data_IF_519999411596
#
_entry.id   IF_519999411596
#
_cell.length_a   1.000
_cell.length_b   1.000
_cell.length_c   1.000
_cell.angle_alpha   90.00
_cell.angle_beta   90.00
_cell.angle_gamma   90.00
#
_symmetry.space_group_name_H-M   'P 1'
#
loop_
_entity.id
_entity.type
_entity.pdbx_description
1 polymer ?
#
# COMPACT_ATOMS: atom_id res chain seq x y z
N UNK A 1 6.95 9.42 6.28
CA UNK A 1 7.48 8.26 5.96
C UNK A 1 7.86 7.74 4.67
N UNK A 2 8.52 7.29 4.36
CA UNK A 2 8.62 6.46 2.91
C UNK A 2 8.30 4.94 2.93
N UNK A 3 8.10 4.51 1.59
CA UNK A 3 7.45 2.91 1.84
C UNK A 3 8.74 2.01 2.48
N UNK A 4 10.30 2.39 2.05
CA UNK A 4 11.52 1.41 2.61
C UNK A 4 11.49 1.47 4.48
N UNK A 5 10.88 2.76 4.84
CA UNK A 5 10.46 3.22 6.25
C UNK A 5 9.78 1.91 7.00
N UNK A 6 8.68 1.52 6.06
CA UNK A 6 7.36 1.01 6.42
C UNK A 6 7.36 -0.31 6.27
N UNK A 7 8.41 -1.13 5.29
CA UNK A 7 8.51 -2.31 4.76
C UNK A 7 9.63 -2.95 6.10
N UNK A 8 10.61 -2.13 6.44
CA UNK A 8 11.31 -2.01 7.78
C UNK A 8 11.02 -2.14 8.77
N UNK A 9 9.61 -1.78 8.87
CA UNK A 9 8.67 -1.16 10.52
C UNK A 9 8.52 -2.54 10.45
N UNK A 10 7.75 -2.99 9.80
CA UNK A 10 6.68 -4.81 9.34
C UNK A 10 7.96 -5.58 9.88
N UNK A 11 9.25 -5.53 9.58
CA UNK A 11 10.48 -6.40 9.76
C UNK A 11 10.55 -6.52 10.64
N UNK A 12 10.90 -5.22 11.76
CA UNK A 12 10.96 -5.41 13.24
C UNK A 12 10.22 -5.32 14.01
N UNK A 13 9.01 -5.17 13.65
CA UNK A 13 7.57 -5.59 14.35
C UNK A 13 7.58 -7.02 14.09
N UNK A 14 8.14 -7.99 12.89
CA UNK A 14 7.57 -9.32 13.15
C UNK A 14 8.46 -10.04 13.72
N UNK A 15 10.34 -9.34 14.21
CA UNK A 15 11.20 -10.18 14.75
C UNK A 15 10.90 -9.37 16.45
N UNK A 16 10.01 -8.52 16.76
CA UNK A 16 9.83 -8.34 18.08
C UNK A 16 8.78 -9.45 18.55
N UNK A 17 7.74 -10.02 18.09
CA UNK A 17 6.95 -10.73 18.37
C UNK A 17 7.12 -12.06 17.71
N UNK A 18 8.42 -12.71 17.26
CA UNK A 18 9.04 -13.94 17.15
C UNK A 18 8.57 -14.59 16.20
N UNK A 19 8.05 -13.88 14.86
CA UNK A 19 7.51 -14.42 13.48
C UNK A 19 8.64 -13.94 12.60
N UNK A 20 8.28 -14.85 11.32
CA UNK A 20 9.53 -14.90 10.48
C UNK A 20 9.10 -13.42 9.84
N UNK A 21 9.87 -13.04 9.40
CA UNK A 21 10.12 -11.65 8.46
C UNK A 21 9.60 -11.69 7.01
N UNK A 22 8.41 -11.10 6.44
CA UNK A 22 7.80 -11.33 5.66
C UNK A 22 9.03 -10.60 4.52
N UNK A 23 9.61 -9.84 4.50
CA UNK A 23 10.70 -8.88 3.60
C UNK A 23 11.67 -9.43 3.56
N UNK A 24 12.72 -9.75 2.41
CA UNK A 24 13.53 -10.17 2.87
C UNK A 24 14.60 -8.75 1.81
N UNK A 25 15.01 -8.15 2.56
CA UNK A 25 15.81 -6.57 2.28
C UNK A 25 17.17 -6.49 2.33
N UNK A 26 17.87 -5.98 0.87
CA UNK A 26 18.86 -5.40 0.62
C UNK A 26 19.08 -4.16 -0.18
N UNK A 27 20.40 -3.90 -0.51
CA UNK A 27 20.40 -2.43 -1.27
C UNK A 27 19.94 -2.88 -2.98
N UNK A 28 19.74 -3.85 -3.16
CA UNK A 28 19.14 -3.75 -4.56
C UNK A 28 17.60 -4.44 -4.42
N UNK A 29 17.12 -5.08 -3.57
CA UNK A 29 15.60 -5.47 -3.65
C UNK A 29 15.15 -5.59 -2.37
N UNK A 30 13.77 -4.95 -2.18
CA UNK A 30 12.72 -5.55 -1.52
C UNK A 30 12.22 -6.76 -1.99
N UNK A 31 12.31 -7.83 -1.77
CA UNK A 31 11.16 -9.09 -1.92
C UNK A 31 10.67 -9.36 -0.70
N UNK A 32 8.95 -9.85 -1.65
CA UNK A 32 8.43 -10.06 -0.13
C UNK A 32 8.07 -12.31 -0.20
N UNK A 33 8.12 -12.56 0.80
CA UNK A 33 8.50 -14.06 1.31
C UNK A 33 6.25 -14.09 1.60
N UNK A 34 5.84 -14.29 0.47
CA UNK A 34 4.24 -14.18 0.67
C UNK A 34 3.75 -15.89 1.83
N UNK A 35 4.90 -16.71 2.34
CA UNK A 35 4.49 -17.35 3.03
C UNK A 35 4.75 -17.18 4.07
N UNK A 36 5.70 -15.89 4.51
CA UNK A 36 6.11 -16.00 6.00
C UNK A 36 4.64 -15.38 7.08
N UNK A 37 4.87 -15.57 7.94
CA UNK A 37 4.11 -15.22 9.12
C UNK A 37 3.81 -13.93 9.73
N UNK A 38 4.80 -12.87 9.28
CA UNK A 38 5.38 -11.61 10.25
C UNK A 38 4.07 -10.79 9.76
N UNK A 39 4.63 -9.94 9.69
CA UNK A 39 3.64 -8.14 9.44
C UNK A 39 4.36 -8.01 8.01
N UNK A 40 3.15 -7.38 7.20
CA UNK A 40 3.58 -6.47 6.19
C UNK A 40 2.94 -5.68 5.63
N UNK A 41 2.65 -4.47 4.60
CA UNK A 41 1.71 -3.67 4.18
C UNK A 41 0.70 -4.95 3.36
N UNK A 42 -0.42 -3.95 3.35
CA UNK A 42 -1.52 -4.81 2.65
C UNK A 42 -1.34 -4.74 0.64
N UNK A 43 -1.79 -5.45 0.39
CA UNK A 43 -1.82 -5.71 -1.37
C UNK A 43 -3.16 -4.17 -1.51
N UNK A 44 -2.58 -3.94 -2.40
CA UNK A 44 -4.10 -2.77 -3.17
C UNK A 44 -5.28 -3.71 -3.13
N UNK A 45 -5.32 -4.89 -3.40
CA UNK A 45 -6.36 -5.49 -3.25
C UNK A 45 -6.81 -6.03 -1.78
N UNK A 46 -6.23 -6.20 -1.30
CA UNK A 46 -6.57 -6.73 0.17
C UNK A 46 -7.22 -5.21 1.04
N UNK A 47 -6.59 -4.07 0.67
CA UNK A 47 -6.76 -2.59 1.46
C UNK A 47 -7.88 -2.56 1.16
N UNK A 48 -8.25 -2.50 -0.18
CA UNK A 48 -9.76 -2.53 -0.89
C UNK A 48 -10.76 -3.06 -0.33
N UNK A 49 -10.74 -4.10 -0.39
CA UNK A 49 -11.50 -5.41 0.24
C UNK A 49 -11.81 -4.80 1.49
N UNK A 50 -10.65 -4.60 2.33
CA UNK A 50 -10.71 -4.16 3.66
C UNK A 50 -11.28 -3.21 4.22
N UNK A 51 -10.88 -2.05 3.11
CA UNK A 51 -11.82 -0.74 3.33
C UNK A 51 -13.25 -0.82 3.05
N UNK A 52 -14.01 -1.60 1.93
CA UNK A 52 -15.24 -1.30 1.18
C UNK A 52 -15.75 -2.51 2.44
N UNK A 53 -15.42 -3.54 3.02
CA UNK A 53 -15.97 -3.92 4.08
C UNK A 53 -17.27 -4.57 3.67
N UNK A 54 -17.52 -5.40 2.11
CA UNK A 54 -19.11 -5.54 1.45
C UNK A 54 -19.61 -4.35 1.04
N UNK A 55 -19.48 -2.83 1.61
CA UNK A 55 -20.21 -2.17 0.25
C UNK A 55 -19.10 -1.73 -1.43
N UNK A 56 -20.68 -1.18 -2.10
CA UNK A 56 -20.17 -1.51 -3.59
C UNK A 56 -19.91 0.32 -3.76
N UNK A 57 -19.66 1.28 -2.58
CA UNK A 57 -19.99 2.51 -2.86
C UNK A 57 -18.43 3.20 -3.22
N UNK A 58 -18.08 4.14 -3.70
CA UNK A 58 -17.19 5.36 -3.43
C UNK A 58 -16.55 5.48 -1.47
N UNK A 59 -17.52 5.63 -0.95
CA UNK A 59 -17.32 5.27 1.02
C UNK A 59 -17.98 4.24 0.98
N UNK A 60 -17.69 3.74 2.53
CA UNK A 60 -18.54 2.61 3.37
C UNK A 60 -19.83 3.06 4.07
N UNK A 61 -19.64 4.75 3.92
CA UNK A 61 -20.63 5.29 5.16
C UNK A 61 -20.73 6.76 4.72
N UNK A 62 -21.23 7.79 5.30
CA UNK A 62 -20.97 8.98 5.53
C UNK A 62 -19.99 9.93 5.45
N UNK A 63 -19.23 9.95 4.80
CA UNK A 63 -18.13 10.59 4.76
C UNK A 63 -17.41 11.69 6.01
N UNK A 64 -18.55 12.27 6.51
CA UNK A 64 -18.26 13.34 7.02
C UNK A 64 -18.25 12.46 8.92
N UNK A 65 -18.83 11.32 8.92
CA UNK A 65 -19.04 10.55 9.81
C UNK A 65 -17.15 9.33 9.84
N UNK A 66 -17.35 9.07 8.83
CA UNK A 66 -16.19 7.88 9.04
C UNK A 66 -14.79 8.51 8.30
N UNK A 67 -14.75 9.84 7.88
CA UNK A 67 -13.40 9.92 7.04
C UNK A 67 -12.62 11.62 8.19
N UNK A 68 -11.29 11.72 8.10
CA UNK A 68 -11.55 12.97 8.45
C UNK A 68 -10.85 13.34 6.53
N UNK A 69 -10.90 14.48 6.63
CA UNK A 69 -10.76 15.00 4.43
C UNK A 69 -10.64 16.31 4.97
N UNK A 70 -10.36 17.17 3.53
CA UNK A 70 -9.92 18.85 4.01
C UNK A 70 -11.20 19.60 4.39
N UNK A 71 -12.16 19.12 4.14
CA UNK A 71 -13.71 20.12 5.06
C UNK A 71 -13.73 19.78 6.89
N UNK A 72 -12.54 19.14 7.16
CA UNK A 72 -12.68 19.07 9.02
C UNK A 72 -11.92 20.28 8.90
N UNK A 73 -11.29 21.18 8.19
CA UNK A 73 -10.24 22.55 8.29
C UNK A 73 -9.58 21.93 9.47
N UNK A 74 -8.69 21.10 9.45
CA UNK A 74 -7.41 20.34 10.20
C UNK A 74 -6.14 20.76 9.38
N UNK A 75 -5.09 20.76 10.42
CA UNK A 75 -3.81 20.79 10.13
C UNK A 75 -2.83 20.01 9.81
N UNK A 76 -3.04 18.59 10.30
CA UNK A 76 -2.68 17.47 10.58
C UNK A 76 -3.63 16.00 10.94
N UNK A 77 -2.71 15.09 10.76
CA UNK A 77 -3.52 13.59 11.61
C UNK A 77 -3.89 13.68 12.10
N UNK A 78 -5.57 13.19 12.76
CA UNK A 78 -5.74 13.02 14.06
C UNK A 78 -5.53 11.82 14.52
N UNK A 79 -5.65 11.65 16.16
CA UNK A 79 -5.73 10.56 16.27
C UNK A 79 -6.80 9.67 16.02
N UNK A 80 -6.35 7.93 15.67
CA UNK A 80 -6.68 6.78 15.33
C UNK A 80 -8.45 6.47 16.07
N UNK A 81 -8.99 5.72 15.33
CA UNK A 81 -10.67 5.71 15.84
C UNK A 81 -11.23 6.96 16.28
N UNK A 82 -11.44 7.83 15.90
CA UNK A 82 -12.21 9.17 16.03
C UNK A 82 -13.36 8.99 15.63
N UNK A 83 -13.57 8.78 14.00
CA UNK A 83 -15.21 8.88 13.52
C UNK A 83 -15.06 7.34 13.48
N UNK A 84 -16.15 7.32 12.99
CA UNK A 84 -16.90 5.95 13.02
C UNK A 84 -15.86 4.57 12.09
N UNK A 85 -16.36 3.13 12.33
CA UNK A 85 -15.65 2.49 11.23
C UNK A 85 -16.71 1.61 10.75
N UNK A 86 -16.14 0.71 9.71
CA UNK A 86 -16.51 0.52 8.72
C UNK A 86 -17.32 -0.83 9.16
N UNK A 87 -18.17 -1.77 8.46
CA UNK A 87 -18.87 -3.18 8.68
C UNK A 87 -17.10 -4.29 9.61
N UNK A 88 -16.25 -4.24 8.74
CA UNK A 88 -15.01 -4.86 10.05
C UNK A 88 -14.38 -4.32 10.63
N UNK A 89 -15.01 -3.45 11.17
CA UNK A 89 -14.37 -2.56 12.36
C UNK A 89 -12.84 -1.82 12.30
N UNK A 90 -12.51 -1.38 10.74
CA UNK A 90 -11.78 -0.63 10.33
C UNK A 90 -12.05 0.53 10.55
N UNK A 91 -10.90 1.47 11.21
CA UNK A 91 -10.81 2.71 11.29
C UNK A 91 -10.28 3.24 10.01
N UNK A 92 -10.51 5.11 10.04
CA UNK A 92 -9.67 5.25 8.88
C UNK A 92 -8.61 4.65 7.83
N UNK A 93 -9.52 4.09 7.62
CA UNK A 93 -9.33 3.49 6.10
C UNK A 93 -9.69 4.73 4.94
N UNK A 94 -10.32 5.64 5.00
CA UNK A 94 -10.33 6.69 4.62
C UNK A 94 -10.30 8.00 5.14
N UNK A 95 -9.33 8.58 4.49
CA UNK A 95 -9.26 10.17 5.22
C UNK A 95 -7.69 10.06 6.57
N UNK A 96 -7.26 11.20 7.15
CA UNK A 96 -6.90 11.22 7.88
C UNK A 96 -5.22 11.21 7.57
N UNK A 97 -4.48 9.55 7.03
CA UNK A 97 -3.35 9.49 6.07
C UNK A 97 -3.29 8.98 4.82
N UNK A 98 -2.78 8.87 3.66
CA UNK A 98 -2.59 8.03 2.42
C UNK A 98 -2.26 6.73 3.77
N UNK A 99 -2.28 5.32 3.23
CA UNK A 99 -1.73 4.07 3.82
C UNK A 99 -1.02 3.75 2.63
N UNK A 100 0.25 3.36 2.68
CA UNK A 100 1.24 2.14 1.44
C UNK A 100 0.67 0.96 1.19
N UNK A 101 0.76 0.53 0.16
CA UNK A 101 0.17 -0.98 -0.12
C UNK A 101 2.16 -1.47 -0.52
N UNK A 102 1.93 -2.85 -0.81
CA UNK A 102 2.74 -3.50 -1.26
C UNK A 102 3.12 -3.25 -3.02
N UNK A 103 1.80 -3.21 -3.84
CA UNK A 103 1.72 -2.86 -5.06
C UNK A 103 2.63 -1.93 -5.37
N UNK A 104 3.01 -2.45 -7.28
CA UNK A 104 3.79 -1.18 -8.02
C UNK A 104 2.28 -0.17 -8.34
N UNK A 105 2.36 1.16 -8.39
CA UNK A 105 1.29 1.82 -9.47
C UNK A 105 1.31 1.83 -10.71
N UNK A 106 2.10 1.67 -11.32
CA UNK A 106 2.17 1.13 -12.77
C UNK A 106 3.93 0.74 -13.17
N UNK A 107 4.31 -0.08 -13.09
CA UNK A 107 5.29 -0.54 -13.12
C UNK A 107 6.01 -0.24 -14.77
N UNK A 108 5.35 -0.49 -15.69
CA UNK A 108 5.59 -0.05 -17.18
C UNK A 108 5.68 1.33 -17.13
N UNK A 109 5.07 2.34 -16.66
CA UNK A 109 5.57 4.16 -16.73
C UNK A 109 6.00 4.73 -15.42
N UNK A 110 5.94 3.64 -14.25
CA UNK A 110 6.03 4.49 -13.42
C UNK A 110 7.19 3.90 -12.17
N UNK A 111 7.92 2.84 -13.23
CA UNK A 111 9.02 2.13 -12.80
C UNK A 111 8.81 1.35 -11.03
N UNK A 112 9.04 1.63 -10.14
CA UNK A 112 9.15 1.18 -8.71
C UNK A 112 8.62 2.13 -7.73
N UNK A 113 7.68 3.02 -8.33
CA UNK A 113 6.74 3.80 -7.52
C UNK A 113 5.67 3.03 -6.67
N UNK A 114 5.06 2.84 -5.85
CA UNK A 114 4.35 2.39 -4.93
C UNK A 114 3.21 2.91 -4.93
N UNK A 115 2.16 2.49 -4.68
CA UNK A 115 0.46 2.63 -4.53
C UNK A 115 0.66 3.08 -2.95
N UNK A 116 -0.09 3.94 -2.89
CA UNK A 116 -0.73 4.33 -1.38
C UNK A 116 -2.39 4.84 -2.11
N UNK A 117 -3.19 4.56 -0.64
CA UNK A 117 -4.81 4.50 -0.68
C UNK A 117 -5.21 4.84 0.55
N UNK A 118 -6.58 5.50 0.41
CA UNK A 118 -7.46 5.66 1.18
C UNK A 118 -7.69 7.63 1.22
N UNK A 119 -6.68 8.39 0.94
CA UNK A 119 -6.71 10.12 1.03
C UNK A 119 -6.46 10.16 2.24
N UNK A 120 -6.01 11.45 2.49
CA UNK A 120 -5.81 12.00 3.69
C UNK A 120 -6.45 13.39 4.49
N UNK A 121 -6.06 13.99 5.74
CA UNK A 121 -6.72 14.91 5.83
C UNK A 121 -6.60 16.27 5.13
N UNK A 122 -5.34 16.43 4.19
CA UNK A 122 -5.53 17.52 3.70
C UNK A 122 -6.09 17.32 2.06
N UNK A 123 -6.79 16.11 1.58
CA UNK A 123 -7.35 16.09 0.38
C UNK A 123 -8.74 16.05 0.24
N UNK A 124 -9.20 16.81 -0.77
CA UNK A 124 -11.01 16.81 -0.98
C UNK A 124 -11.51 15.53 -0.56
N UNK A 125 -12.88 15.56 -0.49
CA UNK A 125 -14.01 14.43 -0.20
C UNK A 125 -14.02 13.48 -1.90
N UNK A 126 -13.74 14.41 -3.11
CA UNK A 126 -13.90 13.36 -3.79
C UNK A 126 -12.66 12.51 -4.13
N UNK A 127 -11.39 12.81 -3.38
CA UNK A 127 -10.31 12.16 -3.56
C UNK A 127 -10.15 11.41 -2.38
N UNK A 128 -11.01 10.90 -1.49
CA UNK A 128 -11.22 10.35 -0.35
C UNK A 128 -11.79 9.25 -0.99
N UNK A 129 -11.69 8.36 -1.30
CA UNK A 129 -12.47 6.75 -1.48
C UNK A 129 -11.85 5.62 -2.02
N UNK A 130 -12.49 4.73 -1.79
CA UNK A 130 -12.03 3.05 -1.92
C UNK A 130 -11.16 2.85 -2.92
N UNK A 131 -11.06 3.08 -4.15
CA UNK A 131 -11.01 3.16 -5.30
C UNK A 131 -9.58 4.28 -5.64
N UNK A 132 -9.67 5.11 -4.97
CA UNK A 132 -8.66 6.33 -5.50
C UNK A 132 -7.44 6.00 -5.04
N UNK A 133 -6.45 5.53 -5.82
CA UNK A 133 -4.94 5.12 -5.97
C UNK A 133 -4.18 6.11 -6.36
N UNK A 134 -3.10 6.79 -5.65
CA UNK A 134 -1.71 7.51 -5.87
C UNK A 134 -0.41 6.31 -5.93
N UNK A 135 0.60 6.99 -5.80
CA UNK A 135 2.08 6.26 -5.59
C UNK A 135 3.01 7.07 -5.83
N UNK A 136 4.42 7.00 -5.21
CA UNK A 136 5.44 7.69 -5.53
C UNK A 136 6.49 7.02 -5.12
N UNK A 137 7.88 7.19 -5.44
CA UNK A 137 8.86 6.55 -5.30
C UNK A 137 8.89 6.16 -4.00
N UNK A 138 9.78 4.59 -3.73
CA UNK A 138 9.73 3.88 -2.32
C UNK A 138 10.24 4.58 -1.09
N UNK A 139 11.63 5.56 -1.84
CA UNK A 139 12.53 6.58 -1.33
C UNK A 139 11.85 7.82 -1.02
N UNK A 140 10.95 8.18 -1.34
CA UNK A 140 10.50 9.41 -1.48
C UNK A 140 9.28 9.24 0.08
N UNK A 141 10.08 10.81 1.05
CA UNK A 141 8.71 11.14 1.64
C UNK A 141 7.86 11.77 1.03
N UNK A 142 6.19 11.60 1.61
CA UNK A 142 5.24 11.71 1.41
C UNK A 142 4.19 12.10 2.53
N UNK A 143 3.81 13.99 2.70
CA UNK A 143 3.18 14.51 3.64
C UNK A 143 1.95 13.70 3.52
N UNK A 144 1.39 13.48 4.58
CA UNK A 144 0.50 12.42 4.75
C UNK A 144 0.02 11.15 4.55
N UNK A 145 0.69 11.00 4.50
CA UNK A 145 1.61 9.27 4.08
C UNK A 145 1.60 8.21 5.25
N UNK A 146 1.27 7.25 5.85
CA UNK A 146 1.22 5.98 6.94
C UNK A 146 1.05 5.24 6.26
N UNK A 147 1.38 4.05 7.32
CA UNK A 147 0.98 2.55 6.69
C UNK A 147 -0.12 2.12 8.00
N UNK A 148 -0.86 0.81 6.88
CA UNK A 148 -1.45 -0.01 7.80
C UNK A 148 -0.74 -1.40 8.40
N UNK A 149 -1.07 -1.97 8.66
CA UNK A 149 -0.41 -3.20 8.80
C UNK A 149 -1.28 -4.77 8.42
N UNK A 150 -0.93 -5.57 7.35
CA UNK A 150 -1.78 -6.57 7.11
C UNK A 150 -0.52 -7.88 7.94
N UNK A 151 -0.98 -9.09 8.04
CA UNK A 151 -0.12 -9.86 8.90
C UNK A 151 -0.49 -11.59 7.83
N UNK A 152 0.87 -12.39 8.13
CA UNK A 152 0.21 -13.73 7.85
C UNK A 152 0.81 -13.97 6.54
N UNK A 153 0.80 -15.46 6.35
CA UNK A 153 1.33 -16.06 4.64
C UNK A 153 -0.43 -15.97 4.20
N UNK A 154 -0.02 -15.22 3.07
CA UNK A 154 -0.92 -15.58 2.09
C UNK A 154 -0.68 -15.89 0.45
N UNK A 155 0.42 -16.57 0.49
CA UNK A 155 0.67 -17.58 -0.95
C UNK A 155 0.02 -18.58 -0.67
N UNK A 156 -0.43 -19.25 -1.68
CA UNK A 156 -0.87 -20.68 -2.08
C UNK A 156 0.03 -21.72 -2.25
N UNK A 157 -0.34 -22.96 -2.32
CA UNK A 157 0.08 -24.49 -3.15
C UNK A 157 0.45 -23.99 -4.58
N UNK A 158 0.92 -22.57 -5.12
CA UNK A 158 1.51 -23.04 -6.37
C UNK A 158 3.17 -23.62 -6.35
N UNK A 159 3.81 -23.51 -7.63
CA UNK A 159 4.90 -24.21 -7.62
C UNK A 159 5.88 -23.33 -6.64
N UNK A 160 6.84 -24.12 -6.02
CA UNK A 160 7.68 -22.95 -4.89
C UNK A 160 8.74 -22.18 -5.54
N UNK A 161 8.58 -20.75 -4.87
CA UNK A 161 8.42 -19.47 -5.36
C UNK A 161 7.70 -18.70 -6.07
N UNK A 162 6.39 -18.89 -6.49
CA UNK A 162 5.42 -18.39 -6.75
C UNK A 162 5.12 -17.37 -5.80
N UNK A 163 5.79 -15.76 -6.37
CA UNK A 163 5.37 -14.66 -5.76
C UNK A 163 3.73 -13.54 -6.41
N UNK A 164 3.00 -14.61 -5.62
CA UNK A 164 1.99 -14.33 -5.78
C UNK A 164 0.84 -14.49 -4.70
N UNK A 165 -0.02 -13.29 -4.52
CA UNK A 165 -1.04 -13.18 -3.04
C UNK A 165 -2.15 -12.29 -3.14
N UNK A 166 -3.07 -12.62 -3.00
CA UNK A 166 -4.23 -11.60 -2.85
C UNK A 166 -4.44 -10.46 -3.75
N UNK A 167 -4.88 -11.06 -5.07
CA UNK A 167 -5.14 -10.32 -6.18
C UNK A 167 -2.99 -9.53 -7.01
N UNK A 168 -1.94 -9.45 -6.56
CA UNK A 168 -0.91 -9.34 -6.47
C UNK A 168 -0.31 -10.71 -7.19
N UNK A 169 0.83 -10.23 -8.03
CA UNK A 169 2.19 -10.85 -8.69
C UNK A 169 3.13 -10.71 -9.03
N UNK A 170 4.09 -11.11 -8.52
CA UNK A 170 5.56 -10.49 -9.09
C UNK A 170 5.79 -10.40 -11.02
N UNK A 171 5.61 -12.08 -11.17
CA UNK A 171 5.11 -12.22 -12.53
C UNK A 171 4.02 -11.13 -13.43
N UNK A 172 3.32 -10.82 -12.93
CA UNK A 172 2.47 -10.13 -13.79
C UNK A 172 3.14 -8.63 -13.52
N UNK A 173 3.58 -7.93 -12.78
CA UNK A 173 4.39 -6.66 -12.47
C UNK A 173 5.80 -6.78 -13.86
N UNK A 174 6.84 -7.81 -13.29
CA UNK A 174 7.61 -7.71 -14.62
C UNK A 174 7.53 -8.15 -16.13
N UNK A 175 5.86 -9.23 -16.21
CA UNK A 175 5.81 -8.62 -17.46
C UNK A 175 5.16 -7.61 -18.03
N UNK A 176 4.22 -6.81 -17.12
CA UNK A 176 3.82 -5.29 -17.43
C UNK A 176 5.18 -4.43 -17.39
N UNK A 177 6.12 -4.15 -16.92
CA UNK A 177 7.54 -3.75 -16.90
C UNK A 177 8.09 -4.21 -18.23
N UNK A 178 8.33 -5.03 -18.69
CA UNK A 178 9.18 -5.72 -19.97
C UNK A 178 8.25 -5.01 -21.30
N UNK A 179 8.35 -3.81 -21.16
CA UNK A 179 8.25 -2.89 -22.92
C UNK A 179 9.64 -2.60 -22.85
N UNK A 180 9.18 -2.92 -24.64
CA UNK A 180 10.24 -3.04 -25.77
C UNK A 180 9.83 -1.19 -26.87
N UNK A 181 11.31 -1.09 -27.33
CA UNK A 181 11.02 -0.09 -27.64
C UNK A 181 11.31 1.26 -27.36
N UNK A 182 11.18 2.49 -28.07
CA UNK A 182 11.48 3.88 -27.24
C UNK A 182 10.18 4.28 -26.26
N UNK A 183 10.89 4.31 -25.61
CA UNK A 183 9.87 4.96 -24.12
C UNK A 183 9.21 6.23 -24.44
N UNK A 184 7.93 6.44 -24.30
CA UNK A 184 7.25 8.21 -24.06
C UNK A 184 8.17 8.90 -22.92
N UNK A 185 8.29 10.51 -23.56
CA UNK A 185 8.50 11.18 -22.37
C UNK A 185 8.43 10.94 -21.06
N UNK A 186 9.09 11.03 -19.67
CA UNK A 186 8.42 10.54 -18.98
C UNK A 186 8.34 9.38 -17.91
N UNK A 187 8.46 8.24 -19.25
CA UNK A 187 8.16 7.42 -18.50
C UNK A 187 9.66 6.91 -18.27
N UNK A 188 9.64 5.89 -16.77
CA UNK A 188 10.84 5.17 -16.27
C UNK A 188 10.51 4.14 -16.49
N UNK A 189 11.29 3.18 -16.77
CA UNK A 189 11.54 1.77 -16.54
C UNK A 189 11.59 1.33 -15.61
N UNK A 190 11.17 0.11 -14.85
CA UNK A 190 11.24 -0.40 -13.77
C UNK A 190 12.80 -1.00 -13.82
N UNK A 191 13.75 -0.34 -12.64
CA UNK A 191 14.93 -0.19 -12.45
C UNK A 191 14.94 -2.10 -11.51
N UNK A 192 15.69 -2.87 -12.04
CA UNK A 192 16.61 -3.22 -11.09
C UNK A 192 17.10 -2.38 -10.28
N UNK A 193 16.58 -2.35 -8.93
CA UNK A 193 17.45 -1.73 -8.08
C UNK A 193 18.97 -1.78 -7.67
N UNK A 194 19.59 -0.77 -8.32
CA UNK A 194 20.98 -0.61 -7.83
C UNK A 194 21.15 0.51 -7.33
N UNK A 195 21.27 0.71 -6.02
CA UNK A 195 21.89 1.93 -5.39
C UNK A 195 23.38 1.60 -5.20
N UNK A 196 24.14 2.75 -4.86
CA UNK A 196 25.76 2.66 -4.43
C UNK A 196 25.48 2.79 -3.37
#
# INVERSE_FOLDING_TARGET
MTWLEAVDLCNRLSSAHGLQSAYDINDRWVRWDVRADGFRLPTEAEWEYACRAGTAGPHYGDLQETAWTSLDGIDGPQPVRRKQPNAFGLYDTLGNVWEWCWDYLDPARYGDYRVFRGGSWADPPWSVRASTRRGSAPDAVVEGTGLRLARGAVGTDGPEGSEAAQGWSATQDRARASISGPLPAGWTPLRELAVR
#
